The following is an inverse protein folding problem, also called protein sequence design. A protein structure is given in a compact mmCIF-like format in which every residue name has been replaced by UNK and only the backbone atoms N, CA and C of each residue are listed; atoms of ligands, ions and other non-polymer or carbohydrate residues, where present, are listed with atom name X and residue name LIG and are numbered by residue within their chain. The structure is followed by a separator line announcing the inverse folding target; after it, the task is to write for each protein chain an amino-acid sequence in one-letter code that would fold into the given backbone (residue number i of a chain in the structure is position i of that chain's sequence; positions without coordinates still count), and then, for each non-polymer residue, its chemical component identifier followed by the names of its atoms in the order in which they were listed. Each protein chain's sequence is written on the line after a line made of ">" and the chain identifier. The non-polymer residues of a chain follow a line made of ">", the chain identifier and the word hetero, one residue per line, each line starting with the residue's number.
data_IF_542088267371
#
_entry.id   IF_542088267371
#
_cell.length_a   1.000
_cell.length_b   1.000
_cell.length_c   1.000
_cell.angle_alpha   90.00
_cell.angle_beta   90.00
_cell.angle_gamma   90.00
#
_symmetry.space_group_name_H-M   'P 1'
#
loop_
_entity.id
_entity.type
_entity.pdbx_description
1 polymer ?
#
# COMPACT_ATOMS: atom_id res chain seq x y z
N UNK A 1 2.94 -4.43 34.62
CA UNK A 1 4.33 -4.20 34.31
C UNK A 1 4.01 -5.05 32.48
N UNK A 2 3.54 -5.30 32.28
CA UNK A 2 3.02 -5.86 30.57
C UNK A 2 3.61 -4.90 29.75
N UNK A 3 3.27 -3.78 30.18
CA UNK A 3 2.89 -2.39 28.82
C UNK A 3 4.95 -2.43 28.96
N UNK A 4 5.66 -2.58 29.83
CA UNK A 4 7.16 -2.28 29.80
C UNK A 4 7.80 -3.25 29.13
N UNK A 5 7.43 -4.60 29.06
CA UNK A 5 7.83 -5.79 28.31
C UNK A 5 7.33 -5.50 26.87
N UNK A 6 6.31 -5.30 26.64
CA UNK A 6 5.83 -4.82 25.07
C UNK A 6 6.83 -3.53 24.66
N UNK A 7 7.09 -2.59 25.51
CA UNK A 7 7.01 -1.70 24.78
C UNK A 7 9.02 -1.27 25.06
N UNK A 8 9.82 -2.88 24.89
CA UNK A 8 11.14 -2.60 25.05
C UNK A 8 11.55 -2.25 23.92
N UNK A 9 10.77 -2.14 22.95
CA UNK A 9 11.56 -2.13 21.09
C UNK A 9 9.77 -1.82 20.11
N UNK A 10 9.99 -0.68 20.15
CA UNK A 10 8.54 0.17 19.51
C UNK A 10 9.25 0.22 18.08
N UNK A 11 8.10 -0.39 16.79
CA UNK A 11 8.31 0.06 15.45
C UNK A 11 7.10 0.78 15.41
N UNK A 12 7.78 2.28 14.62
CA UNK A 12 6.86 2.88 14.25
C UNK A 12 6.44 2.57 12.79
N UNK A 13 5.55 2.51 12.67
CA UNK A 13 4.53 2.12 11.43
C UNK A 13 4.23 3.56 10.45
N UNK A 14 5.13 4.23 9.53
CA UNK A 14 4.69 5.47 8.55
C UNK A 14 3.16 5.01 7.94
N UNK A 15 2.78 5.98 7.86
CA UNK A 15 1.37 5.72 7.18
C UNK A 15 1.68 6.10 5.58
N UNK A 16 0.91 5.53 4.77
CA UNK A 16 1.14 5.43 3.51
C UNK A 16 1.49 6.56 2.44
N UNK A 17 0.52 7.66 3.19
CA UNK A 17 1.03 9.50 2.53
C UNK A 17 2.34 10.04 2.94
N UNK A 18 3.11 9.27 3.80
CA UNK A 18 4.15 9.72 3.88
C UNK A 18 5.57 8.27 3.49
N UNK A 19 5.08 7.51 2.81
CA UNK A 19 6.08 6.89 1.92
C UNK A 19 4.95 6.35 0.81
N UNK A 20 4.85 7.82 -0.71
CA UNK A 20 4.65 7.28 -1.55
C UNK A 20 5.28 6.98 -2.88
N UNK A 21 6.20 6.71 -2.41
CA UNK A 21 7.32 5.71 -3.20
C UNK A 21 6.93 4.33 -2.88
N UNK A 22 6.22 4.01 -2.17
CA UNK A 22 6.37 2.51 -2.15
C UNK A 22 4.90 2.16 -2.77
N UNK A 23 4.25 3.48 -3.38
CA UNK A 23 2.44 3.20 -4.34
C UNK A 23 2.37 2.63 -5.36
N UNK A 24 3.77 2.55 -6.19
CA UNK A 24 3.97 1.87 -7.65
C UNK A 24 4.16 0.35 -7.16
N UNK A 25 5.14 -0.19 -6.49
CA UNK A 25 5.28 -1.42 -6.09
C UNK A 25 3.86 -2.20 -5.41
N UNK A 26 3.24 -2.11 -4.57
CA UNK A 26 2.10 -2.25 -3.89
C UNK A 26 1.02 -2.11 -4.91
N UNK A 27 0.66 -1.29 -5.66
CA UNK A 27 0.06 -1.66 -6.74
C UNK A 27 0.23 -2.98 -7.70
N UNK A 28 1.52 -3.29 -8.12
CA UNK A 28 2.20 -3.80 -9.21
C UNK A 28 1.46 -5.60 -8.29
N UNK A 29 1.95 -5.53 -6.85
CA UNK A 29 1.30 -6.78 -5.89
C UNK A 29 -0.35 -6.70 -6.57
N UNK A 30 -0.97 -5.48 -5.79
CA UNK A 30 -2.21 -5.69 -5.71
C UNK A 30 -3.05 -6.67 -7.40
N UNK A 31 -2.45 -5.96 -8.69
CA UNK A 31 -2.53 -5.93 -9.55
C UNK A 31 -2.64 -7.59 -10.52
N UNK A 32 -1.42 -8.11 -9.61
CA UNK A 32 -0.71 -9.74 -9.73
C UNK A 32 -1.79 -10.25 -9.15
N UNK A 33 -2.19 -10.18 -7.74
CA UNK A 33 -3.08 -10.81 -7.23
C UNK A 33 -3.97 -11.00 -7.31
N UNK A 34 -4.93 -9.58 -8.23
CA UNK A 34 -6.11 -9.86 -8.70
C UNK A 34 -6.43 -10.36 -9.67
N UNK A 35 -5.00 -10.72 -10.82
CA UNK A 35 -5.03 -11.45 -11.78
C UNK A 35 -4.86 -12.98 -11.70
N UNK A 36 -4.09 -13.41 -10.35
CA UNK A 36 -4.31 -15.15 -9.98
C UNK A 36 -6.01 -14.90 -9.72
N UNK A 37 -6.61 -13.88 -9.13
CA UNK A 37 -7.82 -14.34 -8.21
C UNK A 37 -9.01 -14.40 -9.59
N UNK A 38 -9.05 -13.38 -9.85
CA UNK A 38 -9.82 -13.57 -11.20
C UNK A 38 -9.14 -13.79 -12.74
N UNK A 39 -9.93 -14.79 -13.63
CA UNK A 39 -9.08 -15.34 -15.04
C UNK A 39 -9.54 -14.62 -16.04
N UNK A 40 -9.00 -13.55 -15.64
CA UNK A 40 -8.69 -12.11 -16.78
C UNK A 40 -7.51 -11.80 -16.63
N UNK A 41 -7.09 -10.90 -17.24
CA UNK A 41 -6.21 -9.99 -17.86
C UNK A 41 -6.65 -8.80 -17.14
N UNK A 42 -6.24 -8.40 -16.21
CA UNK A 42 -5.88 -6.98 -15.72
C UNK A 42 -4.90 -5.93 -16.29
N UNK A 43 -5.48 -5.00 -16.72
CA UNK A 43 -4.68 -4.04 -17.32
C UNK A 43 -3.42 -3.72 -17.00
N UNK A 44 -2.30 -2.74 -16.48
CA UNK A 44 -1.85 -2.32 -15.60
C UNK A 44 -2.20 -0.72 -16.08
N UNK A 45 -1.52 -0.14 -14.78
CA UNK A 45 -2.59 1.33 -14.63
C UNK A 45 -1.39 2.28 -15.37
N UNK A 46 -2.40 3.35 -15.94
CA UNK A 46 -1.06 4.08 -16.67
C UNK A 46 -0.29 5.33 -15.98
N UNK A 47 1.02 5.54 -16.60
CA UNK A 47 1.73 6.44 -15.60
C UNK A 47 1.43 7.96 -14.82
N UNK A 48 0.22 8.41 -15.43
CA UNK A 48 -0.65 9.39 -14.74
C UNK A 48 -1.30 8.85 -13.59
N UNK A 49 -2.11 7.77 -13.88
CA UNK A 49 -2.80 7.15 -12.83
C UNK A 49 -1.94 6.88 -11.69
N UNK A 50 -0.77 6.22 -11.45
CA UNK A 50 0.58 5.89 -11.10
C UNK A 50 0.54 7.58 -9.97
N UNK A 51 0.86 8.19 -10.76
CA UNK A 51 1.39 9.83 -10.19
C UNK A 51 0.31 10.26 -9.45
N UNK A 52 -0.64 10.31 -9.73
CA UNK A 52 -2.33 10.86 -9.17
C UNK A 52 -2.38 10.08 -7.83
N UNK A 53 -2.50 8.83 -7.87
CA UNK A 53 -2.73 7.69 -6.51
C UNK A 53 -1.23 8.34 -5.63
N UNK A 54 0.02 9.02 -6.21
CA UNK A 54 0.78 9.34 -5.16
C UNK A 54 0.55 10.16 -4.23
N UNK A 55 0.11 11.51 -4.90
CA UNK A 55 -0.62 12.16 -4.41
C UNK A 55 -1.87 12.08 -3.16
N UNK A 56 -2.64 11.00 -3.39
CA UNK A 56 -3.20 10.86 -2.73
C UNK A 56 -3.37 10.63 -1.46
N UNK A 57 -4.45 10.87 0.11
CA UNK A 57 -3.79 10.89 1.04
C UNK A 57 -4.02 9.83 2.39
N UNK A 58 -5.12 8.73 1.66
CA UNK A 58 -4.48 7.48 1.68
C UNK A 58 -4.86 7.19 3.45
N UNK A 59 -5.76 7.78 4.02
CA UNK A 59 -6.75 7.54 5.37
C UNK A 59 -6.84 6.12 5.75
N UNK A 60 -7.56 5.11 4.79
CA UNK A 60 -7.24 3.98 5.24
C UNK A 60 -5.91 3.32 4.36
N UNK A 61 -4.82 3.63 4.21
CA UNK A 61 -3.53 3.29 4.05
C UNK A 61 -3.29 2.22 2.77
N UNK A 62 -2.83 0.71 2.99
CA UNK A 62 -3.10 0.16 2.64
C UNK A 62 -3.96 -0.81 2.22
N UNK A 63 -4.75 -0.77 3.05
CA UNK A 63 -6.15 -1.33 3.25
C UNK A 63 -7.24 -0.30 2.24
N UNK A 64 -6.65 0.81 1.74
CA UNK A 64 -7.66 1.60 0.91
C UNK A 64 -6.68 1.56 -0.86
N UNK A 65 -5.91 1.40 -0.25
CA UNK A 65 -5.32 1.10 -1.43
C UNK A 65 -5.65 -0.25 -2.48
N UNK A 66 -5.74 -1.60 -1.62
CA UNK A 66 -5.91 -2.70 -2.04
C UNK A 66 -7.19 -3.01 -2.12
#
# INVERSE_FOLDING_TARGET
>A
DLFYRLNVFRIHLTPLRQRPDDIPLLIDYFLERMRQKKWGQLESLTPEAVAFLQTCPWRGNVRELE
#
